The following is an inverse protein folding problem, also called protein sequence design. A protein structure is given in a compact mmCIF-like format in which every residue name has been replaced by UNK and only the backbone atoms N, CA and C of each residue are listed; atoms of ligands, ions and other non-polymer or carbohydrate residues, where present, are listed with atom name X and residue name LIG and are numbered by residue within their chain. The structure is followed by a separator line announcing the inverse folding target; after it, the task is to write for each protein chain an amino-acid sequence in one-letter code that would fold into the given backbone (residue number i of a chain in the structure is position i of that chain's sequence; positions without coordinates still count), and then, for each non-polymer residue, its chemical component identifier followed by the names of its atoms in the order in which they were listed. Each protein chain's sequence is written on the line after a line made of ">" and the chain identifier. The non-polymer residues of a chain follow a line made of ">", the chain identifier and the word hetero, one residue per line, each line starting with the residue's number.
data_IF_072551326333
#
_entry.id   IF_072551326333
#
_cell.length_a   1.000
_cell.length_b   1.000
_cell.length_c   1.000
_cell.angle_alpha   90.00
_cell.angle_beta   90.00
_cell.angle_gamma   90.00
#
_symmetry.space_group_name_H-M   'P 1'
#
loop_
_entity.id
_entity.type
_entity.pdbx_description
1 polymer ?
#
# COMPACT_ATOMS: atom_id res chain seq x y z
N UNK A 1 16.88 12.68 -63.71
CA UNK A 1 18.03 13.15 -62.68
C UNK A 1 17.53 11.76 -61.50
N UNK A 2 17.81 11.33 -61.36
CA UNK A 2 17.18 10.00 -60.17
C UNK A 2 17.58 10.39 -59.35
N UNK A 3 16.44 10.44 -57.97
CA UNK A 3 16.46 10.54 -57.04
C UNK A 3 15.52 9.75 -55.96
N UNK A 4 16.73 8.30 -55.55
CA UNK A 4 16.54 7.53 -54.54
C UNK A 4 16.62 8.24 -53.69
N UNK A 5 16.15 8.35 -52.40
CA UNK A 5 16.39 8.20 -51.00
C UNK A 5 15.63 7.84 -50.18
N UNK A 6 16.34 6.69 -49.34
CA UNK A 6 15.51 5.44 -48.38
C UNK A 6 15.66 6.43 -47.03
N UNK A 7 14.77 5.59 -46.20
CA UNK A 7 15.08 6.24 -44.43
C UNK A 7 13.33 6.60 -43.99
N UNK A 8 12.69 6.36 -42.99
CA UNK A 8 13.35 4.88 -42.36
C UNK A 8 11.95 4.81 -41.53
N UNK A 9 11.50 3.42 -41.23
CA UNK A 9 10.54 3.39 -40.25
C UNK A 9 10.87 3.40 -38.93
N UNK A 10 10.14 4.30 -38.36
CA UNK A 10 9.92 4.28 -36.59
C UNK A 10 8.82 3.71 -35.92
N UNK A 11 9.41 2.12 -35.87
CA UNK A 11 7.97 1.63 -35.54
C UNK A 11 8.05 0.29 -34.46
N UNK A 12 9.41 0.40 -33.89
CA UNK A 12 9.42 -1.33 -33.19
C UNK A 12 9.99 -1.20 -31.17
N UNK A 13 10.35 0.15 -31.29
CA UNK A 13 10.84 0.38 -29.37
C UNK A 13 9.60 0.99 -28.73
N UNK A 14 8.52 0.68 -28.56
CA UNK A 14 7.51 1.69 -27.98
C UNK A 14 7.01 -0.15 -27.18
N UNK A 15 7.00 -0.84 -27.71
CA UNK A 15 6.30 -2.27 -27.25
C UNK A 15 7.34 -3.09 -25.65
N UNK A 16 8.82 -2.49 -25.49
CA UNK A 16 8.76 -2.87 -24.08
C UNK A 16 9.01 -2.16 -22.87
N UNK A 17 7.94 -0.46 -23.07
CA UNK A 17 7.34 0.26 -21.90
C UNK A 17 6.29 0.47 -22.06
N UNK A 18 5.59 -0.56 -22.53
CA UNK A 18 3.73 -0.62 -21.95
C UNK A 18 3.61 -2.10 -21.46
N UNK A 19 4.20 -2.84 -21.23
CA UNK A 19 4.16 -4.32 -20.69
C UNK A 19 5.12 -4.24 -18.84
N UNK A 20 5.94 -2.69 -19.01
CA UNK A 20 6.54 -2.74 -17.58
C UNK A 20 5.71 -1.50 -16.89
N UNK A 21 4.82 -0.96 -16.86
CA UNK A 21 3.55 0.04 -17.08
C UNK A 21 2.15 -1.22 -15.85
N UNK A 22 2.10 -2.38 -17.09
CA UNK A 22 1.17 -2.95 -15.92
C UNK A 22 2.04 -4.16 -14.75
N UNK A 23 3.25 -4.51 -14.81
CA UNK A 23 3.68 -5.11 -14.17
C UNK A 23 5.17 -4.24 -13.01
N UNK A 24 4.57 -2.68 -13.03
CA UNK A 24 6.04 -2.04 -12.36
C UNK A 24 5.58 -1.94 -10.68
N UNK A 25 4.40 -1.96 -10.15
CA UNK A 25 4.30 -2.65 -8.66
C UNK A 25 3.43 -3.83 -8.55
N UNK A 26 3.31 -4.89 -9.33
CA UNK A 26 2.97 -5.95 -9.57
C UNK A 26 3.07 -7.09 -7.84
N UNK A 27 4.51 -6.76 -7.92
CA UNK A 27 5.05 -7.73 -6.20
C UNK A 27 4.39 -6.58 -4.98
N UNK A 28 4.33 -5.52 -5.42
CA UNK A 28 4.43 -4.48 -4.04
C UNK A 28 2.52 -4.50 -3.71
N UNK A 29 1.84 -4.92 -4.19
CA UNK A 29 0.68 -5.36 -4.24
C UNK A 29 0.21 -6.60 -4.22
N UNK A 30 1.08 -7.40 -4.68
CA UNK A 30 0.60 -9.11 -4.36
C UNK A 30 1.17 -9.03 -2.37
N UNK A 31 2.11 -8.49 -2.20
CA UNK A 31 2.35 -8.12 -0.53
C UNK A 31 1.64 -7.19 0.07
N UNK A 32 0.41 -5.91 -0.20
CA UNK A 32 -0.47 -5.38 -0.02
C UNK A 32 -1.53 -5.91 0.02
N UNK A 33 -1.80 -7.42 -0.65
CA UNK A 33 -3.19 -7.69 -0.48
C UNK A 33 -3.05 -8.90 0.58
N UNK A 34 -1.64 -9.87 0.90
CA UNK A 34 -1.32 -10.74 1.28
C UNK A 34 -1.10 -10.17 3.57
N UNK A 35 -0.61 -8.90 3.15
CA UNK A 35 -0.84 -8.14 4.78
C UNK A 35 -2.08 -7.65 5.12
N UNK A 36 -2.94 -7.31 4.12
CA UNK A 36 -4.50 -6.49 4.79
C UNK A 36 -5.24 -8.26 4.86
N UNK A 37 -4.96 -9.13 4.34
CA UNK A 37 -5.59 -10.37 4.65
C UNK A 37 -5.29 -10.77 5.83
N UNK A 38 -3.60 -11.15 6.46
CA UNK A 38 -3.52 -11.21 7.38
C UNK A 38 -3.62 -10.63 8.91
N UNK A 39 -3.55 -8.83 8.91
CA UNK A 39 -4.33 -7.89 9.77
C UNK A 39 -5.95 -8.82 9.64
N UNK A 40 -6.48 -8.80 8.94
CA UNK A 40 -7.77 -9.33 8.83
C UNK A 40 -8.55 -10.21 9.22
N UNK A 41 -7.87 -11.63 9.17
CA UNK A 41 -7.64 -12.50 10.40
C UNK A 41 -7.06 -12.06 11.18
N UNK A 42 -6.24 -11.49 11.76
CA UNK A 42 -5.86 -11.09 13.44
C UNK A 42 -6.93 -10.37 13.92
N UNK A 43 -8.19 -9.25 13.39
CA UNK A 43 -8.89 -8.67 14.27
C UNK A 43 -10.03 -9.56 14.23
N UNK A 44 -10.28 -10.00 12.99
CA UNK A 44 -11.53 -11.11 13.13
C UNK A 44 -10.98 -12.24 14.36
N UNK A 45 -9.74 -12.86 14.65
CA UNK A 45 -9.56 -13.49 16.02
C UNK A 45 -9.53 -12.62 17.44
N UNK A 46 -9.31 -11.44 17.13
CA UNK A 46 -9.38 -10.64 18.43
C UNK A 46 -10.76 -10.27 18.84
N UNK A 47 -11.59 -10.14 17.79
CA UNK A 47 -13.00 -9.61 18.14
C UNK A 47 -14.17 -11.07 18.63
N UNK A 48 -13.07 -12.53 18.61
CA UNK A 48 -13.60 -13.66 19.39
C UNK A 48 -13.77 -13.46 20.61
N UNK A 49 -15.33 -13.58 20.89
CA UNK A 49 -15.69 -13.84 22.40
C UNK A 49 -14.79 -14.89 23.13
N UNK A 50 -14.26 -14.80 24.34
CA UNK A 50 -13.30 -15.68 25.30
C UNK A 50 -11.98 -15.01 24.76
N UNK A 51 -11.39 -14.63 23.94
CA UNK A 51 -10.22 -14.53 23.51
C UNK A 51 -9.37 -13.79 24.14
N UNK A 52 -9.24 -13.94 25.50
CA UNK A 52 -8.46 -12.76 26.42
C UNK A 52 -6.74 -13.14 26.15
N UNK A 53 -6.36 -13.95 25.46
CA UNK A 53 -5.18 -14.87 25.24
C UNK A 53 -4.93 -14.13 23.89
N UNK A 54 -4.07 -13.25 23.46
CA UNK A 54 -3.29 -12.78 22.33
C UNK A 54 -2.21 -13.81 21.79
N UNK A 55 -1.87 -14.44 22.12
CA UNK A 55 -0.84 -15.79 22.10
C UNK A 55 -0.85 -17.17 21.46
N UNK A 56 -2.21 -17.13 20.95
CA UNK A 56 -2.84 -18.57 20.55
C UNK A 56 -2.01 -18.88 19.11
N UNK A 57 -1.91 -20.05 18.95
CA UNK A 57 -1.35 -20.29 17.68
C UNK A 57 -1.41 -19.58 16.23
N UNK A 58 -3.29 -19.49 16.03
CA UNK A 58 -3.47 -18.74 15.03
C UNK A 58 -3.21 -17.07 14.78
N UNK A 59 -3.21 -16.67 16.16
CA UNK A 59 -3.12 -15.21 16.48
C UNK A 59 -1.28 -15.31 15.92
N UNK A 60 -0.23 -15.63 16.68
CA UNK A 60 1.34 -15.72 16.29
C UNK A 60 1.01 -15.80 14.66
N UNK A 61 0.48 -16.93 14.37
CA UNK A 61 0.45 -17.14 12.93
C UNK A 61 0.16 -15.73 11.70
N UNK A 62 -0.75 -15.37 12.45
CA UNK A 62 -1.58 -13.46 11.52
C UNK A 62 -0.38 -12.84 11.96
N UNK A 63 0.26 -12.79 12.86
CA UNK A 63 1.04 -11.81 13.32
C UNK A 63 2.61 -12.32 12.25
N UNK A 64 2.63 -13.48 12.63
CA UNK A 64 3.68 -13.91 11.23
C UNK A 64 3.73 -13.42 10.10
N UNK A 65 2.64 -13.70 9.42
CA UNK A 65 2.19 -13.13 7.89
C UNK A 65 1.79 -11.61 7.90
N UNK A 66 1.10 -10.73 8.62
CA UNK A 66 1.32 -9.66 8.70
C UNK A 66 2.92 -8.88 8.85
N UNK A 67 4.13 -9.56 9.66
CA UNK A 67 5.15 -8.99 9.67
C UNK A 67 5.69 -9.39 8.36
N UNK A 68 6.11 -10.67 7.95
CA UNK A 68 6.72 -11.20 6.97
C UNK A 68 5.88 -10.02 5.34
N UNK A 69 4.84 -10.14 5.27
CA UNK A 69 4.31 -9.10 4.08
C UNK A 69 4.82 -7.40 4.22
N UNK A 70 4.85 -7.11 5.48
CA UNK A 70 5.04 -6.06 6.25
C UNK A 70 6.58 -5.42 5.66
N UNK A 71 7.49 -6.39 5.60
CA UNK A 71 9.06 -6.39 5.41
C UNK A 71 8.96 -6.39 3.84
N UNK A 72 8.50 -7.28 3.33
CA UNK A 72 7.91 -7.76 1.74
C UNK A 72 8.01 -6.07 1.27
N UNK A 73 6.82 -5.45 1.63
CA UNK A 73 6.54 -4.07 1.00
C UNK A 73 7.36 -3.05 1.32
N UNK A 74 8.02 -3.35 2.33
CA UNK A 74 9.02 -2.09 3.38
C UNK A 74 10.63 -2.21 2.05
N UNK A 75 10.88 -3.42 1.57
CA UNK A 75 11.75 -3.73 1.15
C UNK A 75 11.26 -3.83 -0.95
N UNK A 76 10.32 -3.48 -1.24
CA UNK A 76 10.09 -3.34 -3.01
C UNK A 76 9.05 -1.72 -2.82
N UNK A 77 10.38 -1.43 -4.11
CA UNK A 77 10.13 0.11 -4.19
C UNK A 77 9.12 0.23 -5.06
N UNK A 78 8.37 1.03 -4.39
CA UNK A 78 6.89 1.60 -5.05
C UNK A 78 7.44 2.95 -7.07
N UNK A 79 7.00 2.31 -7.57
CA UNK A 79 7.53 2.42 -8.99
C UNK A 79 6.06 3.52 -10.03
N UNK A 80 5.05 3.30 -9.26
CA UNK A 80 3.48 3.79 -9.63
C UNK A 80 2.98 4.72 -8.49
N UNK A 81 1.97 5.89 -8.68
CA UNK A 81 1.07 6.00 -8.13
C UNK A 81 0.44 5.05 -7.13
N UNK A 82 0.11 4.13 -7.53
CA UNK A 82 -0.64 2.74 -6.92
C UNK A 82 -0.01 2.22 -6.05
N UNK A 83 1.41 2.34 -6.23
CA UNK A 83 2.41 1.63 -5.05
C UNK A 83 2.90 2.57 -4.21
N UNK A 84 3.00 4.22 -4.22
CA UNK A 84 3.22 4.95 -3.47
C UNK A 84 1.68 5.13 -2.60
N UNK A 85 0.50 4.94 -3.20
CA UNK A 85 -0.49 5.29 -2.49
C UNK A 85 -1.06 4.18 -1.33
N UNK A 86 -0.08 2.75 -0.89
CA UNK A 86 0.30 1.49 -1.03
C UNK A 86 1.18 1.87 0.64
N UNK A 87 2.01 2.41 0.30
CA UNK A 87 2.73 2.91 1.00
C UNK A 87 2.63 3.88 1.89
N UNK A 88 2.09 5.03 1.44
CA UNK A 88 0.92 5.42 1.97
C UNK A 88 0.05 5.01 3.12
N UNK A 89 -0.61 3.93 2.91
CA UNK A 89 -1.40 3.29 4.01
C UNK A 89 -0.37 2.45 4.51
N UNK A 90 0.77 1.71 4.29
CA UNK A 90 1.13 1.37 5.25
C UNK A 90 1.90 2.24 6.33
N UNK A 91 2.52 3.25 5.98
CA UNK A 91 2.68 4.36 6.79
C UNK A 91 1.69 4.86 7.76
N UNK A 92 0.33 4.96 7.20
CA UNK A 92 -0.42 5.84 7.93
C UNK A 92 -1.38 4.40 8.97
N UNK A 93 -1.31 2.79 8.45
CA UNK A 93 -1.46 2.38 9.60
C UNK A 93 -0.65 2.40 10.58
N UNK A 94 0.64 2.49 10.54
CA UNK A 94 1.74 1.72 11.81
C UNK A 94 1.97 3.24 12.38
N UNK A 95 1.64 4.29 11.85
CA UNK A 95 1.52 5.94 12.65
C UNK A 95 0.32 6.77 12.51
N UNK A 96 -0.15 6.24 12.06
CA UNK A 96 -1.59 7.31 11.90
C UNK A 96 -2.13 7.32 13.21
N UNK A 97 -4.05 7.90 13.53
CA UNK A 97 -4.69 7.75 14.49
C UNK A 97 -4.88 6.82 15.02
N UNK A 98 -4.54 6.60 16.67
CA UNK A 98 -5.13 5.61 17.36
C UNK A 98 -6.15 5.33 17.57
N UNK A 99 -6.92 6.87 17.60
CA UNK A 99 -8.50 6.97 17.81
C UNK A 99 -9.28 6.46 16.24
N UNK A 100 -10.29 6.03 16.28
CA UNK A 100 -11.43 5.67 15.07
C UNK A 100 -12.16 6.81 14.89
N UNK A 101 -11.99 6.66 13.36
CA UNK A 101 -12.73 8.07 12.78
C UNK A 101 -13.65 8.80 12.46
N UNK A 102 -15.00 8.28 13.87
CA UNK A 102 -15.99 8.91 14.22
C UNK A 102 -15.46 9.75 15.75
N UNK A 103 -14.38 9.67 16.40
CA UNK A 103 -13.68 9.91 17.60
C UNK A 103 -13.48 11.62 17.33
N UNK A 104 -13.53 12.23 18.32
CA UNK A 104 -13.06 13.61 17.98
C UNK A 104 -11.73 13.79 17.89
N UNK A 105 -11.05 13.14 18.76
CA UNK A 105 -9.60 13.18 18.98
C UNK A 105 -8.71 12.60 17.33
N UNK A 106 -9.52 12.03 16.73
CA UNK A 106 -8.89 11.71 15.17
C UNK A 106 -8.22 12.65 14.22
N UNK A 107 -9.05 13.33 14.35
CA UNK A 107 -8.96 14.87 13.67
C UNK A 107 -7.44 15.47 14.24
N UNK A 108 -7.84 15.42 15.28
CA UNK A 108 -6.04 16.10 15.81
C UNK A 108 -5.37 15.23 15.65
N UNK A 109 -5.03 13.86 16.07
CA UNK A 109 -4.45 13.04 15.84
C UNK A 109 -3.46 12.89 14.42
N UNK A 110 -4.52 13.05 13.48
CA UNK A 110 -4.58 13.06 12.08
C UNK A 110 -3.52 14.25 11.50
N UNK A 111 -3.85 15.08 12.65
CA UNK A 111 -3.05 16.56 12.24
C UNK A 111 -1.66 16.31 12.85
N UNK A 112 -0.88 15.75 13.53
CA UNK A 112 0.30 15.20 14.07
C UNK A 112 0.93 15.73 12.85
N UNK A 113 2.39 16.29 13.16
CA UNK A 113 3.63 16.26 12.23
C UNK A 113 4.02 15.44 11.39
N UNK A 114 3.87 13.46 12.35
CA UNK A 114 4.10 12.11 11.74
C UNK A 114 3.38 12.52 10.97
N UNK A 115 1.53 12.40 10.92
CA UNK A 115 0.92 11.81 9.60
C UNK A 115 0.55 12.86 8.84
N UNK A 116 1.02 14.09 8.36
CA UNK A 116 1.22 15.28 7.90
C UNK A 116 1.44 15.00 6.17
N UNK A 117 2.96 14.62 6.36
CA UNK A 117 3.49 13.84 5.23
C UNK A 117 3.10 12.71 4.70
N UNK A 118 2.33 11.66 5.47
CA UNK A 118 1.74 10.56 5.21
C UNK A 118 0.19 10.79 4.30
N UNK A 119 -0.58 11.92 4.72
CA UNK A 119 -1.35 12.23 4.20
C UNK A 119 -1.19 12.99 2.64
N UNK A 120 -0.15 13.70 2.82
CA UNK A 120 -0.03 14.94 1.05
C UNK A 120 0.32 13.61 0.62
N UNK A 121 1.22 12.50 0.76
CA UNK A 121 1.93 11.48 0.01
C UNK A 121 -0.01 10.63 -0.69
N UNK A 122 -0.56 10.11 -0.23
CA UNK A 122 -1.62 9.82 -0.55
C UNK A 122 -2.98 10.28 -0.80
N UNK A 123 -3.06 12.07 -1.12
CA UNK A 123 -3.86 12.92 -1.71
C UNK A 123 -2.86 12.78 -3.17
N UNK A 124 -1.89 13.22 -3.36
CA UNK A 124 -1.08 13.27 -4.25
C UNK A 124 -1.06 12.12 -4.99
N UNK A 125 -0.82 10.85 -4.80
CA UNK A 125 -1.09 9.66 -5.18
C UNK A 125 -2.18 9.29 -5.64
N UNK A 126 -3.34 9.39 -4.89
CA UNK A 126 -4.65 8.85 -5.22
C UNK A 126 -5.81 10.00 -5.84
N UNK A 127 -5.29 11.60 -5.97
CA UNK A 127 -6.12 12.50 -5.75
C UNK A 127 -7.60 12.27 -5.23
N UNK A 128 -7.30 11.73 -3.68
CA UNK A 128 -8.93 11.93 -2.91
C UNK A 128 -8.03 12.61 -2.19
N UNK A 129 -8.81 13.28 -1.01
CA UNK A 129 -8.58 14.29 -0.04
C UNK A 129 -8.90 13.53 1.25
N UNK A 130 -9.60 12.63 1.26
CA UNK A 130 -9.35 11.52 2.39
C UNK A 130 -8.36 11.39 2.94
N UNK A 131 -8.71 9.82 3.81
CA UNK A 131 -7.29 9.31 4.85
C UNK A 131 -6.90 8.02 4.05
N UNK A 132 -5.63 7.73 4.34
CA UNK A 132 -5.65 6.14 4.06
C UNK A 132 -6.60 5.37 4.80
N UNK A 133 -7.12 4.00 4.07
CA UNK A 133 -7.99 3.33 4.74
C UNK A 133 -7.43 2.49 5.75
N UNK A 134 -7.53 2.54 7.03
CA UNK A 134 -7.16 1.57 7.90
C UNK A 134 -7.50 -0.08 7.51
N UNK A 135 -6.76 -0.71 7.54
CA UNK A 135 -6.88 -2.28 7.31
C UNK A 135 -7.37 -2.96 8.55
N UNK A 136 -8.61 -3.33 9.40
CA UNK A 136 -9.01 -3.53 10.24
C UNK A 136 -9.85 -4.80 9.95
#
# INVERSE_FOLDING_TARGET
>A
MNRRLILAAPGLLAAPLIARASHADAELLHHYRAWGQAKRDWYRLADMPGHVNWDTPEMLDATRREDEAFDAMTATPARTMAGIAVLATLMWDATGPGAGPGHPEYAVEAAYHGNRPTLALWRSATGRDDHPPLIR
#
